data_IF_788084841390
#
_entry.id   IF_788084841390
#
_cell.length_a   1.000
_cell.length_b   1.000
_cell.length_c   1.000
_cell.angle_alpha   90.00
_cell.angle_beta   90.00
_cell.angle_gamma   90.00
#
_symmetry.space_group_name_H-M   'P 1'
#
loop_
_entity.id
_entity.type
_entity.pdbx_description
1 polymer ?
#
# COMPACT_ATOMS: atom_id res chain seq x y z
N UNK A 1 -13.21 -1.80 -14.33
CA UNK A 1 -11.82 -2.51 -14.54
C UNK A 1 -11.38 -2.93 -13.38
N UNK A 2 -11.91 -4.55 -13.11
CA UNK A 2 -10.99 -4.87 -11.81
C UNK A 2 -9.81 -5.53 -11.96
N UNK A 3 -8.44 -4.54 -11.57
CA UNK A 3 -7.05 -5.36 -12.22
C UNK A 3 -7.25 -6.21 -10.47
N UNK A 4 -6.64 -7.34 -10.99
CA UNK A 4 -6.34 -8.69 -10.34
C UNK A 4 -4.88 -8.80 -10.21
N UNK A 5 -4.47 -8.34 -9.12
CA UNK A 5 -2.78 -8.27 -8.47
C UNK A 5 -2.12 -9.19 -7.68
N UNK A 6 -1.24 -10.10 -8.18
CA UNK A 6 -0.36 -10.86 -6.73
C UNK A 6 0.46 -10.63 -5.72
N UNK A 7 0.61 -9.48 -5.88
CA UNK A 7 1.80 -8.51 -5.33
C UNK A 7 1.23 -7.16 -5.14
N UNK A 8 1.17 -6.82 -4.23
CA UNK A 8 0.45 -5.27 -3.38
C UNK A 8 1.64 -4.47 -2.73
N UNK A 9 1.44 -3.21 -3.10
CA UNK A 9 1.96 -2.43 -1.82
C UNK A 9 1.28 -1.84 -0.80
N UNK A 10 2.09 -1.52 0.20
CA UNK A 10 1.21 -0.63 1.81
C UNK A 10 2.03 -0.07 2.25
N UNK A 11 1.83 0.92 3.07
CA UNK A 11 2.17 1.79 3.84
C UNK A 11 1.54 1.84 5.12
N UNK A 12 1.65 1.67 6.00
CA UNK A 12 1.28 2.43 7.83
C UNK A 12 2.10 3.40 7.84
N UNK A 13 0.62 4.50 8.81
CA UNK A 13 0.61 5.91 8.79
C UNK A 13 1.93 5.42 9.79
N UNK A 14 3.13 6.50 9.00
CA UNK A 14 4.46 6.76 10.12
C UNK A 14 5.53 6.43 9.88
N UNK A 15 5.66 5.20 8.91
CA UNK A 15 6.47 4.53 8.24
C UNK A 15 6.76 5.24 7.31
N UNK A 16 8.46 5.42 6.94
CA UNK A 16 9.16 5.90 5.84
C UNK A 16 9.30 4.87 4.54
N UNK A 17 8.60 3.69 4.58
CA UNK A 17 9.16 2.80 3.81
C UNK A 17 7.58 2.23 2.98
N UNK A 18 7.50 1.75 2.00
CA UNK A 18 6.41 0.82 1.58
C UNK A 18 6.53 -0.83 2.16
N UNK A 19 5.87 -1.37 2.29
CA UNK A 19 6.00 -2.91 2.53
C UNK A 19 4.99 -3.44 1.44
N UNK A 20 5.82 -4.80 1.06
CA UNK A 20 5.12 -5.59 0.08
C UNK A 20 4.29 -6.80 1.05
N UNK A 21 2.99 -7.33 -0.04
CA UNK A 21 2.34 -8.37 0.51
C UNK A 21 2.23 -9.55 -0.68
N UNK A 22 2.45 -10.69 -0.34
CA UNK A 22 2.29 -11.47 -1.90
C UNK A 22 1.20 -12.63 -1.38
N UNK A 23 -0.19 -12.80 -2.24
CA UNK A 23 -1.05 -13.68 -2.43
C UNK A 23 -0.43 -15.05 -3.06
N UNK A 24 -1.13 -15.82 -2.69
CA UNK A 24 -1.04 -17.17 -3.29
C UNK A 24 -2.25 -17.04 -4.70
N UNK A 25 -3.08 -16.45 -4.86
CA UNK A 25 -3.66 -15.96 -5.87
C UNK A 25 -3.93 -14.73 -6.49
N UNK A 26 -4.40 -14.40 -7.80
CA UNK A 26 -4.38 -12.59 -8.11
C UNK A 26 -5.60 -12.21 -7.13
N UNK A 27 -5.43 -11.16 -6.42
CA UNK A 27 -6.37 -10.78 -5.69
C UNK A 27 -6.48 -9.28 -6.21
N UNK A 28 -7.78 -8.61 -5.94
CA UNK A 28 -8.05 -7.80 -5.92
C UNK A 28 -8.10 -6.68 -4.89
N UNK A 29 -7.77 -5.38 -5.46
CA UNK A 29 -7.18 -4.21 -4.37
C UNK A 29 -8.05 -4.16 -2.98
N UNK A 30 -9.61 -4.63 -3.10
CA UNK A 30 -10.30 -4.54 -2.08
C UNK A 30 -10.10 -6.02 -0.90
N UNK A 31 -9.96 -7.16 -1.42
CA UNK A 31 -9.36 -7.95 -0.78
C UNK A 31 -8.02 -8.12 -0.29
N UNK A 32 -7.38 -7.21 -1.04
CA UNK A 32 -5.74 -6.78 -0.30
C UNK A 32 -6.07 -5.79 1.13
N UNK A 33 -7.02 -4.62 0.79
CA UNK A 33 -7.55 -4.14 1.51
C UNK A 33 -8.05 -4.87 3.00
N UNK A 34 -9.03 -5.88 2.70
CA UNK A 34 -9.38 -6.62 3.80
C UNK A 34 -8.58 -6.82 4.43
N UNK A 35 -7.49 -7.62 4.02
CA UNK A 35 -6.82 -8.85 4.31
C UNK A 35 -5.22 -7.84 5.19
N UNK A 36 -5.02 -6.75 4.63
CA UNK A 36 -4.57 -6.19 5.21
C UNK A 36 -4.75 -5.24 6.76
N UNK A 37 -6.70 -5.23 6.56
CA UNK A 37 -7.51 -4.46 8.08
C UNK A 37 -7.19 -5.63 9.00
N UNK A 38 -6.81 -6.69 8.96
CA UNK A 38 -7.29 -7.97 9.83
C UNK A 38 -5.93 -8.20 10.18
N UNK A 39 -4.84 -7.96 9.45
CA UNK A 39 -3.21 -7.99 9.74
C UNK A 39 -2.32 -7.29 10.12
N UNK A 40 -2.93 -6.20 9.71
CA UNK A 40 -1.72 -4.86 10.19
C UNK A 40 -2.55 -3.75 10.55
N UNK A 41 -3.57 -3.40 10.40
CA UNK A 41 -4.69 -2.41 11.14
C UNK A 41 -4.68 -1.41 9.54
N UNK A 42 -5.06 -0.30 10.34
CA UNK A 42 -5.66 0.53 9.20
C UNK A 42 -4.73 1.25 7.84
N UNK A 43 -4.56 0.73 7.00
CA UNK A 43 -3.25 1.15 5.78
C UNK A 43 -3.85 2.56 5.45
N UNK A 44 -3.10 3.09 5.33
CA UNK A 44 -3.08 4.58 4.74
C UNK A 44 -3.16 5.22 3.29
N UNK A 45 -2.04 4.21 2.81
CA UNK A 45 -1.64 4.66 1.39
C UNK A 45 -1.36 3.32 1.10
N UNK A 46 -2.33 2.97 0.20
CA UNK A 46 -2.75 1.85 -0.22
C UNK A 46 -2.91 2.37 -2.12
N UNK A 47 -2.16 1.43 -3.14
CA UNK A 47 -1.85 1.44 -4.43
C UNK A 47 -0.87 2.33 -4.76
N UNK A 48 0.24 2.11 -5.33
CA UNK A 48 1.05 2.70 -6.03
C UNK A 48 0.34 3.80 -6.73
N UNK A 49 0.47 4.96 -6.28
CA UNK A 49 0.47 6.25 -7.02
C UNK A 49 1.87 6.44 -7.90
N UNK A 50 1.73 6.33 -9.08
CA UNK A 50 2.38 6.57 -10.18
C UNK A 50 2.73 8.15 -9.15
N UNK A 51 4.43 8.29 -9.46
CA UNK A 51 5.47 9.15 -8.62
C UNK A 51 4.54 10.55 -9.02
N UNK A 52 4.33 10.80 -9.77
CA UNK A 52 3.11 12.14 -10.41
C UNK A 52 2.37 12.19 -9.00
N UNK A 53 1.94 11.81 -8.00
CA UNK A 53 1.30 12.75 -6.88
C UNK A 53 1.52 12.12 -5.31
N UNK A 54 2.73 11.93 -4.94
CA UNK A 54 3.27 11.99 -4.09
C UNK A 54 4.26 13.39 -4.18
N UNK A 55 3.40 14.19 -3.07
CA UNK A 55 4.01 15.92 -2.14
C UNK A 55 5.25 15.03 -1.55
N UNK A 56 5.73 15.91 -1.73
CA UNK A 56 7.13 15.56 -0.76
C UNK A 56 7.23 15.63 0.20
N UNK A 57 7.26 14.50 1.36
CA UNK A 57 7.17 14.88 2.55
C UNK A 57 8.59 16.04 2.74
N UNK A 58 8.42 16.58 3.99
CA UNK A 58 8.90 17.65 3.98
C UNK A 58 10.66 16.77 4.62
N UNK A 59 11.40 17.14 3.97
CA UNK A 59 13.11 16.58 4.51
C UNK A 59 12.97 17.43 5.54
N UNK A 60 12.81 17.21 6.14
CA UNK A 60 13.13 17.86 8.12
C UNK A 60 14.85 18.01 7.83
N UNK A 61 15.73 18.93 7.75
CA UNK A 61 16.85 19.75 7.75
C UNK A 61 17.62 19.56 9.31
N UNK A 62 18.06 19.08 9.69
CA UNK A 62 19.22 18.94 10.74
C UNK A 62 20.38 19.15 10.82
#
# INVERSE_FOLDING_TARGET
MIVKRRTWLYRLTGQAFAHLVSFNEPVTATKAREFLRGSVGDPLDLWGRDKSNAQPLPVRDR
#
